data_IF_958745325392
#
_entry.id   IF_958745325392
#
_cell.length_a   1.000
_cell.length_b   1.000
_cell.length_c   1.000
_cell.angle_alpha   90.00
_cell.angle_beta   90.00
_cell.angle_gamma   90.00
#
_symmetry.space_group_name_H-M   'P 1'
#
loop_
_entity.id
_entity.type
_entity.pdbx_description
1 polymer ?
#
# COMPACT_ATOMS: atom_id res chain seq x y z
N UNK A 1 -13.02 -35.12 10.56
CA UNK A 1 -13.18 -33.35 11.72
C UNK A 1 -13.79 -32.59 10.51
N UNK A 2 -14.87 -31.48 11.11
CA UNK A 2 -15.04 -30.44 10.44
C UNK A 2 -13.40 -29.86 9.81
N UNK A 3 -13.55 -29.40 8.68
CA UNK A 3 -12.45 -28.29 8.49
C UNK A 3 -13.32 -26.85 8.56
N UNK A 4 -11.77 -26.46 9.36
CA UNK A 4 -11.96 -24.85 9.91
C UNK A 4 -12.58 -23.93 8.78
N UNK A 5 -13.07 -22.78 9.07
CA UNK A 5 -13.70 -22.04 8.13
C UNK A 5 -13.69 -20.81 9.30
N UNK A 6 -12.62 -19.90 8.76
CA UNK A 6 -12.46 -18.11 9.62
C UNK A 6 -14.39 -18.27 9.92
N UNK A 7 -14.61 -17.53 11.09
CA UNK A 7 -15.95 -16.63 11.41
C UNK A 7 -16.17 -15.30 10.81
N UNK A 8 -16.82 -15.80 9.62
CA UNK A 8 -17.27 -14.29 8.30
C UNK A 8 -18.91 -14.80 7.87
N UNK A 9 -19.67 -14.01 7.72
CA UNK A 9 -20.62 -14.23 6.96
C UNK A 9 -20.80 -13.05 6.31
N UNK A 10 -21.39 -13.28 4.57
CA UNK A 10 -21.46 -12.31 3.62
C UNK A 10 -22.69 -12.03 3.63
N UNK A 11 -22.77 -10.27 3.48
CA UNK A 11 -23.45 -9.64 3.96
C UNK A 11 -23.96 -8.94 2.53
N UNK A 12 -25.30 -8.36 2.81
CA UNK A 12 -25.65 -7.32 1.15
C UNK A 12 -25.07 -6.10 1.32
N UNK A 13 -24.27 -5.46 2.16
CA UNK A 13 -23.91 -4.32 2.57
C UNK A 13 -22.08 -4.84 1.84
N UNK A 14 -21.48 -5.68 1.84
CA UNK A 14 -20.03 -6.71 1.12
C UNK A 14 -20.42 -6.70 -0.17
N UNK A 15 -21.67 -6.92 -0.90
CA UNK A 15 -22.20 -7.35 -2.09
C UNK A 15 -21.89 -5.88 -2.49
N UNK A 16 -22.87 -5.06 -2.24
CA UNK A 16 -22.94 -3.65 -2.70
C UNK A 16 -21.32 -2.76 -2.72
N UNK A 17 -20.67 -3.32 -1.88
CA UNK A 17 -19.25 -2.72 -1.77
C UNK A 17 -18.17 -3.14 -3.13
N UNK A 18 -18.28 -4.99 -3.17
CA UNK A 18 -17.63 -5.49 -4.37
C UNK A 18 -18.23 -5.24 -5.86
N UNK A 19 -19.94 -4.99 -5.93
CA UNK A 19 -19.97 -4.06 -7.10
C UNK A 19 -19.35 -2.69 -7.23
N UNK A 20 -19.58 -2.19 -6.63
CA UNK A 20 -18.93 -0.65 -6.60
C UNK A 20 -17.23 -0.91 -6.74
N UNK A 21 -16.58 -1.47 -6.02
CA UNK A 21 -14.96 -1.88 -6.09
C UNK A 21 -14.90 -2.20 -8.21
N UNK A 22 -16.04 -3.02 -8.15
CA UNK A 22 -15.61 -4.21 -9.70
C UNK A 22 -16.06 -3.07 -11.02
N UNK A 23 -17.09 -2.25 -10.65
CA UNK A 23 -17.62 -0.97 -11.41
C UNK A 23 -16.77 0.10 -11.39
N UNK A 24 -15.67 0.23 -10.35
CA UNK A 24 -14.66 1.87 -10.53
C UNK A 24 -13.55 0.94 -11.55
N UNK A 25 -12.98 -0.05 -10.87
CA UNK A 25 -11.75 -0.97 -11.82
C UNK A 25 -12.28 -0.75 -13.11
N UNK A 26 -13.07 -1.46 -13.51
CA UNK A 26 -13.37 -1.61 -15.05
C UNK A 26 -13.63 0.08 -15.70
N UNK A 27 -13.98 0.93 -14.83
CA UNK A 27 -14.02 2.38 -15.26
C UNK A 27 -12.87 2.59 -15.60
N UNK A 28 -11.61 2.47 -14.52
CA UNK A 28 -10.50 2.85 -14.97
C UNK A 28 -9.91 2.13 -15.38
N UNK A 29 -9.72 0.76 -15.78
CA UNK A 29 -9.24 0.39 -16.80
C UNK A 29 -8.89 0.62 -17.97
N UNK A 30 -10.64 1.08 -18.37
CA UNK A 30 -10.48 1.68 -19.95
C UNK A 30 -9.93 3.50 -20.07
N UNK A 31 -10.26 3.82 -19.19
CA UNK A 31 -9.88 5.26 -18.97
C UNK A 31 -8.18 5.65 -19.20
N UNK A 32 -7.50 4.79 -18.17
CA UNK A 32 -6.21 4.53 -17.97
C UNK A 32 -5.04 3.55 -18.49
N UNK A 33 -4.44 4.22 -18.94
CA UNK A 33 -3.44 2.98 -19.53
C UNK A 33 -2.41 2.76 -18.25
N UNK A 34 -2.75 3.01 -17.23
CA UNK A 34 -2.18 2.73 -15.88
C UNK A 34 -0.47 1.50 -16.41
N UNK A 35 -1.02 0.52 -17.03
CA UNK A 35 0.07 0.16 -17.43
C UNK A 35 1.15 -0.27 -18.28
N UNK A 36 0.89 1.19 -19.09
CA UNK A 36 2.02 2.07 -19.82
C UNK A 36 2.59 3.21 -18.80
N UNK A 37 2.51 2.98 -17.58
CA UNK A 37 3.18 4.09 -16.84
C UNK A 37 4.24 3.55 -15.55
N UNK A 38 5.11 3.00 -15.88
CA UNK A 38 6.15 2.63 -14.83
C UNK A 38 6.09 3.36 -13.78
N UNK A 39 6.27 4.52 -13.79
CA UNK A 39 6.36 5.54 -12.96
C UNK A 39 5.49 5.56 -11.91
N UNK A 40 4.07 5.80 -12.21
CA UNK A 40 3.40 5.30 -11.31
C UNK A 40 3.31 4.49 -10.50
N UNK A 41 3.48 3.47 -11.26
CA UNK A 41 3.57 2.03 -10.40
C UNK A 41 4.83 2.23 -8.95
N UNK A 42 5.88 2.96 -9.69
CA UNK A 42 7.02 3.26 -8.48
C UNK A 42 6.38 4.19 -7.05
N UNK A 43 6.03 5.27 -7.96
CA UNK A 43 5.50 5.86 -6.82
C UNK A 43 4.39 5.40 -6.16
N UNK A 44 3.03 4.76 -6.45
CA UNK A 44 2.57 4.44 -5.86
C UNK A 44 3.15 3.33 -4.41
N UNK A 45 3.82 2.16 -5.66
CA UNK A 45 4.98 1.37 -4.45
C UNK A 45 5.63 2.52 -3.55
N UNK A 46 6.50 3.23 -3.31
CA UNK A 46 7.21 3.79 -2.50
C UNK A 46 5.82 4.66 -1.33
N UNK A 47 4.52 4.82 -1.87
CA UNK A 47 3.92 5.66 -0.80
C UNK A 47 3.18 3.89 -0.19
N UNK A 48 2.80 3.26 -0.41
CA UNK A 48 2.57 1.77 -0.03
C UNK A 48 3.67 1.59 0.98
N UNK A 49 4.99 1.36 0.69
CA UNK A 49 5.89 1.07 2.18
C UNK A 49 5.93 2.56 2.60
N UNK A 50 6.00 3.61 2.42
CA UNK A 50 6.11 4.31 3.67
C UNK A 50 4.91 4.45 4.36
N UNK A 51 3.75 4.52 3.98
CA UNK A 51 2.53 4.46 5.01
C UNK A 51 2.40 3.19 5.77
N UNK A 52 2.65 1.64 5.17
CA UNK A 52 3.19 0.66 5.72
C UNK A 52 3.78 0.63 6.96
N UNK A 53 4.60 1.39 6.58
CA UNK A 53 6.34 1.75 7.82
C UNK A 53 5.54 2.86 8.56
N UNK A 54 4.88 3.49 8.39
CA UNK A 54 4.08 4.59 9.25
C UNK A 54 3.53 4.37 10.40
N UNK A 55 2.39 3.09 9.73
CA UNK A 55 1.59 2.47 10.60
C UNK A 55 2.38 2.02 11.91
N UNK A 56 3.51 1.70 11.84
CA UNK A 56 4.36 0.90 12.40
C UNK A 56 5.59 1.55 13.09
N UNK A 57 5.25 3.34 13.11
CA UNK A 57 5.56 3.99 13.89
C UNK A 57 7.06 4.21 13.10
N UNK A 58 7.36 4.22 12.65
CA UNK A 58 8.68 4.56 11.23
C UNK A 58 8.80 6.23 10.97
N UNK A 59 9.86 6.83 11.37
CA UNK A 59 9.66 8.27 10.99
C UNK A 59 10.16 9.24 10.15
N UNK A 60 10.82 8.42 9.51
CA UNK A 60 10.91 8.71 7.71
C UNK A 60 10.15 9.05 6.88
N UNK A 61 10.72 10.16 6.55
CA UNK A 61 9.33 10.91 5.25
C UNK A 61 9.67 10.32 4.20
N UNK A 62 8.37 10.50 3.44
CA UNK A 62 8.44 9.90 1.88
C UNK A 62 9.70 10.52 1.16
N UNK A 63 9.92 11.35 1.35
CA UNK A 63 11.05 11.46 0.48
C UNK A 63 12.29 10.62 0.99
N UNK A 64 12.53 10.77 2.46
CA UNK A 64 13.86 10.22 2.82
C UNK A 64 13.54 8.56 2.59
N UNK A 65 12.28 7.48 2.64
CA UNK A 65 12.01 6.28 2.33
C UNK A 65 12.51 6.43 0.85
N UNK A 66 11.75 7.24 -0.38
CA UNK A 66 12.36 7.21 -1.78
C UNK A 66 13.89 7.58 -1.71
N UNK A 67 14.91 8.55 -0.69
CA UNK A 67 16.22 8.72 -1.08
C UNK A 67 16.65 6.91 -0.48
N UNK A 68 16.35 6.40 -0.02
CA UNK A 68 16.67 4.77 0.62
C UNK A 68 16.57 4.16 -0.64
N UNK A 69 15.64 4.24 -0.84
CA UNK A 69 15.11 2.85 -2.53
C UNK A 69 15.61 3.35 -3.39
N UNK A 70 16.31 4.56 -3.81
CA UNK A 70 17.57 5.13 -4.69
C UNK A 70 18.66 4.67 -4.45
N UNK A 71 19.30 4.59 -3.31
CA UNK A 71 20.58 4.09 -2.98
C UNK A 71 21.28 5.22 -2.58
N UNK A 72 20.60 6.58 -2.32
CA UNK A 72 20.98 7.87 -1.41
C UNK A 72 21.37 7.67 0.15
N UNK A 73 21.95 8.49 0.65
CA UNK A 73 22.39 8.55 2.14
C UNK A 73 21.14 9.32 2.46
N UNK A 74 20.57 8.64 3.71
CA UNK A 74 19.77 9.42 4.96
C UNK A 74 20.08 9.62 5.84
N UNK A 75 19.81 10.70 6.32
CA UNK A 75 20.21 10.51 8.13
C UNK A 75 18.82 9.96 8.79
N UNK A 76 18.90 9.23 9.77
CA UNK A 76 17.65 8.72 10.30
C UNK A 76 18.51 7.83 11.23
N UNK A 77 17.48 6.83 11.53
CA UNK A 77 17.80 5.61 12.99
C UNK A 77 17.92 4.09 11.72
N UNK A 78 19.57 3.76 11.49
CA UNK A 78 19.64 2.57 11.55
C UNK A 78 18.93 1.10 10.92
N UNK A 79 18.00 1.17 11.93
CA UNK A 79 16.66 0.54 12.10
C UNK A 79 15.66 0.58 11.09
N UNK A 80 15.40 1.63 11.00
CA UNK A 80 14.33 2.15 10.19
C UNK A 80 14.83 2.38 8.66
N UNK A 81 15.61 2.84 8.64
CA UNK A 81 16.49 2.68 7.09
C UNK A 81 16.49 1.08 6.81
N UNK A 82 16.79 0.10 7.53
CA UNK A 82 16.80 -1.17 6.98
C UNK A 82 15.61 -1.72 7.01
N UNK A 83 14.21 -1.03 7.28
CA UNK A 83 13.19 -1.60 7.45
C UNK A 83 12.78 -1.31 6.45
N UNK A 84 12.99 0.09 5.43
CA UNK A 84 12.74 0.40 4.36
C UNK A 84 13.56 -0.13 3.51
N UNK A 85 14.26 -0.57 3.15
CA UNK A 85 15.23 -1.56 2.59
C UNK A 85 14.41 -2.59 2.39
N UNK A 86 14.01 -3.35 3.39
CA UNK A 86 13.47 -4.88 3.54
C UNK A 86 12.11 -4.89 2.78
N UNK A 87 11.30 -3.65 2.98
CA UNK A 87 9.95 -3.38 2.51
C UNK A 87 9.89 -3.46 1.43
N UNK A 88 10.99 -2.54 0.85
CA UNK A 88 11.10 -2.28 -1.10
C UNK A 88 11.11 -3.58 -1.35
N UNK A 89 12.74 -4.31 -1.00
CA UNK A 89 13.03 -6.19 -1.25
C UNK A 89 11.40 -6.48 -1.60
N UNK A 90 10.70 -6.46 -0.02
CA UNK A 90 9.58 -7.69 -0.32
C UNK A 90 8.45 -6.95 -1.17
N UNK A 91 8.06 -5.87 -1.46
CA UNK A 91 7.17 -4.99 -2.39
C UNK A 91 7.50 -5.13 -3.73
N UNK A 92 8.65 -5.86 -4.16
CA UNK A 92 9.30 -6.10 -5.19
C UNK A 92 9.01 -7.46 -5.82
N UNK A 93 8.77 -8.32 -4.50
CA UNK A 93 7.80 -9.48 -5.31
C UNK A 93 6.58 -9.57 -5.43
N UNK A 94 5.44 -9.12 -4.88
CA UNK A 94 4.47 -8.46 -5.24
C UNK A 94 3.50 -9.56 -5.86
N UNK A 95 4.25 -9.54 -7.49
CA UNK A 95 3.53 -9.97 -8.71
C UNK A 95 4.24 -11.63 -8.51
N UNK A 96 4.66 -11.92 -8.07
CA UNK A 96 5.95 -13.89 -8.31
C UNK A 96 5.17 -14.15 -7.34
N UNK A 97 4.83 -13.73 -6.13
CA UNK A 97 3.91 -14.72 -4.64
C UNK A 97 2.92 -15.39 -4.99
N UNK A 98 2.60 -16.36 -4.81
CA UNK A 98 1.59 -17.07 -4.83
C UNK A 98 0.71 -16.93 -3.15
N UNK A 99 -0.07 -16.49 -2.87
CA UNK A 99 -0.77 -15.84 -1.82
C UNK A 99 -1.38 -16.98 -1.33
N UNK A 100 -1.06 -18.16 -1.88
CA UNK A 100 -2.12 -19.63 -1.39
C UNK A 100 -0.50 -20.44 -0.63
N UNK A 101 0.21 -20.26 -0.65
CA UNK A 101 1.68 -20.85 -0.30
C UNK A 101 1.73 -20.36 1.07
N UNK A 102 2.15 -21.02 2.21
CA UNK A 102 2.58 -20.40 3.38
C UNK A 102 4.05 -20.61 3.56
N UNK A 103 5.21 -20.96 2.88
CA UNK A 103 6.17 -21.03 2.68
C UNK A 103 6.78 -19.65 1.83
N UNK A 104 5.53 -19.48 0.98
CA UNK A 104 5.85 -18.08 0.44
C UNK A 104 6.13 -16.92 1.21
N UNK A 105 5.08 -16.97 2.63
CA UNK A 105 4.48 -16.07 3.55
C UNK A 105 5.82 -15.77 4.38
N UNK A 106 6.36 -17.27 4.68
CA UNK A 106 7.28 -17.35 5.39
C UNK A 106 9.01 -16.93 4.92
N UNK A 107 8.64 -16.99 3.49
CA UNK A 107 10.35 -16.19 2.85
C UNK A 107 9.41 -14.85 2.87
N UNK A 108 9.07 -14.34 2.66
CA UNK A 108 8.43 -12.80 2.84
C UNK A 108 9.07 -12.26 3.89
N UNK A 109 8.36 -12.94 4.92
CA UNK A 109 8.76 -12.37 5.92
C UNK A 109 9.80 -12.38 6.82
N UNK A 110 11.27 -13.69 5.84
CA UNK A 110 12.49 -13.48 5.76
C UNK A 110 13.11 -12.10 5.68
N UNK A 111 12.36 -11.90 4.15
CA UNK A 111 13.08 -10.77 3.48
C UNK A 111 12.50 -9.25 3.99
N UNK A 112 10.89 -9.24 4.61
CA UNK A 112 10.75 -8.07 5.82
C UNK A 112 11.71 -7.97 6.80
N UNK A 113 11.97 -8.80 7.46
CA UNK A 113 12.51 -8.44 9.25
C UNK A 113 13.96 -8.85 9.23
N UNK A 114 14.22 -9.12 7.57
CA UNK A 114 16.03 -9.34 7.73
C UNK A 114 16.45 -8.13 8.33
N UNK A 115 17.62 -8.69 9.50
CA UNK A 115 18.41 -7.84 10.18
C UNK A 115 17.80 -7.42 11.71
N UNK A 116 16.14 -7.51 11.34
CA UNK A 116 15.91 -6.48 12.28
C UNK A 116 15.20 -7.78 13.45
N UNK A 117 15.37 -8.73 13.05
CA UNK A 117 15.09 -10.17 14.02
C UNK A 117 15.54 -11.35 13.69
N UNK A 118 15.91 -11.76 15.09
CA UNK A 118 16.24 -13.09 14.72
C UNK A 118 15.67 -14.38 14.32
N UNK A 119 14.47 -14.69 14.85
CA UNK A 119 13.45 -15.58 14.14
C UNK A 119 13.04 -15.20 13.00
N UNK A 120 13.88 -14.46 11.90
CA UNK A 120 13.41 -13.99 10.28
C UNK A 120 12.80 -15.21 9.59
N UNK A 121 11.77 -15.20 8.64
CA UNK A 121 11.18 -16.54 8.30
C UNK A 121 11.08 -17.70 9.10
N UNK A 122 10.16 -17.63 10.52
CA UNK A 122 9.69 -18.35 11.34
C UNK A 122 8.78 -18.15 12.28
N UNK A 123 8.10 -18.77 12.15
CA UNK A 123 6.58 -18.53 12.84
C UNK A 123 7.80 -18.72 14.72
N UNK A 124 6.66 -17.95 15.44
CA UNK A 124 7.51 -17.15 17.07
C UNK A 124 7.34 -18.20 17.66
N UNK A 125 8.02 -18.97 18.78
CA UNK A 125 8.03 -19.67 19.51
C UNK A 125 7.74 -19.14 21.03
N UNK A 126 7.41 -17.70 21.29
CA UNK A 126 6.97 -17.10 22.57
C UNK A 126 5.92 -16.72 22.37
N UNK A 127 5.20 -16.20 23.55
CA UNK A 127 4.19 -15.84 23.78
C UNK A 127 3.77 -14.45 23.34
N UNK A 128 2.99 -13.71 22.62
CA UNK A 128 2.58 -12.61 21.76
C UNK A 128 1.69 -11.76 22.50
N UNK A 129 1.92 -10.72 22.76
CA UNK A 129 0.34 -9.75 22.92
C UNK A 129 0.74 -8.44 22.04
N UNK A 130 -0.46 -7.56 22.35
CA UNK A 130 -0.15 -6.03 22.05
C UNK A 130 -1.00 -5.33 22.87
N UNK A 131 -0.03 -4.49 23.22
CA UNK A 131 -0.29 -3.60 24.57
C UNK A 131 0.25 -2.27 23.93
N UNK A 132 -0.78 -1.58 24.68
CA UNK A 132 -0.76 -0.05 24.69
C UNK A 132 0.16 0.46 26.32
N UNK A 133 0.79 0.92 25.97
CA UNK A 133 1.48 1.56 27.71
C UNK A 133 2.00 -0.63 28.02
N UNK A 134 1.36 -0.28 29.98
CA UNK A 134 0.93 -1.29 30.60
C UNK A 134 0.08 -2.54 30.37
N UNK A 135 -0.85 -1.78 29.76
CA UNK A 135 -2.15 -2.46 29.30
C UNK A 135 -1.90 -3.65 28.14
N UNK A 136 -2.12 -4.93 28.73
CA UNK A 136 -2.49 -5.60 27.56
C UNK A 136 -3.67 -5.47 26.69
N UNK A 137 -4.08 -5.18 25.64
CA UNK A 137 -4.90 -5.14 24.72
C UNK A 137 -5.55 -6.58 24.22
N UNK A 138 -4.65 -6.99 24.00
CA UNK A 138 -4.57 -8.67 23.03
C UNK A 138 -4.19 -9.32 23.25
N UNK A 139 -4.32 -10.58 23.72
CA UNK A 139 -2.89 -11.55 23.95
C UNK A 139 -3.36 -12.77 22.49
N UNK A 140 -2.58 -12.46 21.50
CA UNK A 140 -2.45 -13.85 20.61
C UNK A 140 -2.98 -14.99 21.27
N UNK A 141 -3.07 -16.13 20.32
CA UNK A 141 -3.00 -17.65 20.84
C UNK A 141 -1.73 -17.77 21.35
N UNK A 142 -1.56 -18.85 22.02
CA UNK A 142 -0.59 -19.86 22.56
C UNK A 142 0.37 -20.00 21.01
N UNK A 143 1.57 -19.55 21.06
CA UNK A 143 2.68 -20.16 20.88
C UNK A 143 2.75 -21.59 20.11
N UNK A 144 2.40 -22.39 20.65
CA UNK A 144 2.08 -24.13 20.71
C UNK A 144 0.57 -24.15 19.17
N UNK A 145 -0.14 -23.30 19.20
CA UNK A 145 -1.14 -23.38 18.30
C UNK A 145 -0.91 -22.49 17.19
N UNK A 146 0.45 -21.56 16.91
CA UNK A 146 0.25 -20.60 15.64
C UNK A 146 0.63 -21.73 14.36
N UNK A 147 1.10 -23.09 14.41
CA UNK A 147 1.67 -23.90 12.90
C UNK A 147 -0.19 -24.28 12.58
N UNK A 148 -0.73 -24.44 13.50
CA UNK A 148 -2.07 -25.33 13.48
C UNK A 148 -2.80 -24.35 12.73
N UNK A 149 -2.78 -23.44 13.58
CA UNK A 149 -3.76 -22.22 13.39
C UNK A 149 -3.55 -21.55 11.57
N UNK A 150 -2.46 -21.26 11.20
CA UNK A 150 -1.83 -21.17 9.96
C UNK A 150 -1.92 -21.91 8.94
N UNK A 151 -1.92 -23.36 9.36
CA UNK A 151 -2.19 -24.23 8.37
C UNK A 151 -3.49 -24.31 8.39
N UNK A 152 -4.23 -24.33 9.18
CA UNK A 152 -5.83 -24.62 8.92
C UNK A 152 -6.13 -23.04 7.91
N UNK A 153 -5.83 -22.28 8.25
CA UNK A 153 -5.92 -20.79 7.63
C UNK A 153 -5.35 -20.90 5.75
N UNK A 154 -3.91 -21.80 5.58
CA UNK A 154 -4.16 -21.63 4.19
C UNK A 154 -4.67 -22.76 3.46
N UNK A 155 -5.04 -23.87 4.17
CA UNK A 155 -5.99 -24.96 4.20
C UNK A 155 -7.38 -24.52 3.36
N UNK A 156 -7.97 -23.43 4.58
CA UNK A 156 -9.13 -22.24 4.00
C UNK A 156 -8.70 -21.72 2.73
N UNK A 157 -8.18 -20.84 2.77
CA UNK A 157 -7.78 -20.26 1.56
C UNK A 157 -8.04 -20.94 0.27
N UNK A 158 -7.01 -22.55 0.24
CA UNK A 158 -6.61 -23.00 -1.55
C UNK A 158 -8.16 -23.50 -1.30
N UNK A 159 -9.08 -24.04 -0.06
CA UNK A 159 -10.22 -25.09 -1.00
C UNK A 159 -11.48 -23.59 -1.20
N UNK A 160 -11.18 -22.94 -0.50
CA UNK A 160 -12.01 -21.47 -0.69
C UNK A 160 -11.90 -20.67 -2.18
N UNK A 161 -10.84 -20.24 -2.47
CA UNK A 161 -10.29 -19.80 -3.75
C UNK A 161 -10.99 -19.25 -4.90
N UNK A 162 -12.53 -20.37 -5.16
CA UNK A 162 -13.20 -20.19 -6.67
C UNK A 162 -14.72 -19.84 -5.73
N UNK A 163 -14.72 -20.11 -4.54
CA UNK A 163 -16.12 -19.73 -3.84
C UNK A 163 -15.88 -18.56 -2.87
N UNK A 164 -15.12 -17.72 -2.59
CA UNK A 164 -15.14 -16.51 -1.85
C UNK A 164 -14.31 -15.37 -2.60
N UNK A 165 -14.77 -14.19 -2.60
CA UNK A 165 -14.12 -13.18 -3.60
C UNK A 165 -13.09 -12.57 -3.49
N UNK A 166 -12.39 -12.23 -4.34
CA UNK A 166 -10.92 -11.78 -3.50
C UNK A 166 -10.70 -11.23 -2.82
N UNK A 167 -11.60 -9.76 -2.63
CA UNK A 167 -11.42 -8.74 -2.36
C UNK A 167 -12.06 -8.77 -0.51
N UNK A 168 -12.90 -10.02 -0.43
CA UNK A 168 -13.53 -10.51 1.00
C UNK A 168 -12.64 -11.37 1.56
N UNK A 169 -11.54 -12.27 0.35
CA UNK A 169 -10.93 -13.54 1.47
C UNK A 169 -9.46 -12.86 1.29
N UNK A 170 -8.76 -11.53 1.12
CA UNK A 170 -7.95 -10.76 1.75
C UNK A 170 -8.32 -10.07 2.44
N UNK A 171 -9.75 -9.58 2.96
CA UNK A 171 -9.97 -9.32 4.15
C UNK A 171 -9.74 -9.92 5.11
N UNK A 172 -10.18 -10.98 4.88
CA UNK A 172 -10.36 -12.57 5.88
C UNK A 172 -9.06 -12.92 6.14
N UNK A 173 -8.31 -12.85 5.69
CA UNK A 173 -7.08 -13.68 5.50
C UNK A 173 -6.33 -12.45 6.28
N UNK A 174 -6.10 -11.24 5.97
CA UNK A 174 -5.31 -10.06 6.80
C UNK A 174 -6.05 -9.76 8.51
N UNK A 175 -7.54 -10.05 8.53
CA UNK A 175 -7.88 -9.86 9.96
C UNK A 175 -7.38 -11.23 10.84
N UNK A 176 -7.76 -12.56 9.90
CA UNK A 176 -7.66 -14.02 10.88
C UNK A 176 -5.87 -13.65 10.84
N UNK A 177 -4.76 -13.52 9.96
CA UNK A 177 -3.86 -12.87 10.21
C UNK A 177 -2.83 -12.36 11.38
N UNK A 178 -3.49 -10.95 11.63
CA UNK A 178 -3.33 -9.95 12.71
C UNK A 178 -3.66 -11.16 13.89
N UNK A 179 -4.91 -11.48 14.23
CA UNK A 179 -5.67 -12.26 14.96
C UNK A 179 -4.42 -13.41 15.43
N UNK A 180 -4.10 -14.15 14.87
CA UNK A 180 -2.94 -15.21 15.00
C UNK A 180 -1.71 -14.88 15.58
N UNK A 181 -1.15 -13.41 14.95
CA UNK A 181 -0.10 -13.38 15.20
C UNK A 181 1.13 -13.99 15.23
N UNK A 182 1.03 -14.82 13.68
CA UNK A 182 2.18 -15.55 14.22
C UNK A 182 4.11 -15.56 14.11
N UNK A 183 4.15 -14.21 13.89
CA UNK A 183 5.46 -14.14 13.76
C UNK A 183 6.09 -13.25 15.58
N UNK A 184 6.69 -13.38 15.71
CA UNK A 184 7.83 -12.45 16.40
C UNK A 184 7.87 -10.73 16.61
N UNK A 185 8.19 -10.19 15.13
CA UNK A 185 7.67 -8.72 14.85
C UNK A 185 6.92 -8.87 13.34
N UNK A 186 6.92 -7.88 12.27
CA UNK A 186 6.65 -7.79 11.17
C UNK A 186 5.08 -7.75 10.91
N UNK A 187 4.33 -8.65 11.90
CA UNK A 187 3.15 -9.01 11.60
C UNK A 187 2.07 -7.80 10.82
N UNK A 188 1.95 -6.87 11.14
CA UNK A 188 0.59 -5.67 10.34
C UNK A 188 1.94 -5.58 9.43
N UNK A 189 3.32 -5.11 9.20
CA UNK A 189 3.74 -4.67 7.37
C UNK A 189 3.33 -6.63 6.69
N UNK A 190 3.23 -7.19 7.08
CA UNK A 190 2.98 -8.60 6.68
C UNK A 190 1.86 -9.44 5.82
N UNK A 191 0.39 -8.44 6.64
CA UNK A 191 -0.72 -8.56 7.11
C UNK A 191 -1.21 -7.94 5.87
N UNK A 192 -0.69 -6.76 5.08
CA UNK A 192 -1.04 -5.28 4.69
C UNK A 192 -0.12 -5.91 3.32
N UNK A 193 1.01 -6.34 3.56
CA UNK A 193 1.54 -6.85 1.89
C UNK A 193 0.70 -8.01 1.36
N UNK A 194 0.76 -8.82 2.19
CA UNK A 194 0.15 -10.04 1.96
C UNK A 194 -1.67 -10.11 1.39
N UNK A 195 -2.17 -8.72 2.09
CA UNK A 195 -3.26 -8.45 1.48
C UNK A 195 -3.63 -7.68 0.15
N UNK A 196 -2.52 -6.88 -0.22
CA UNK A 196 -1.82 -6.48 -1.35
C UNK A 196 -1.57 -7.79 -2.55
N UNK A 197 -1.32 -8.62 -2.32
CA UNK A 197 -0.54 -10.02 -3.06
C UNK A 197 -1.99 -10.37 -3.13
N UNK A 198 -3.28 -10.88 -2.78
CA UNK A 198 -4.45 -11.15 -3.28
C UNK A 198 -4.64 -10.49 -3.95
N UNK A 199 -4.90 -9.00 -4.14
CA UNK A 199 -5.59 -8.49 -4.69
C UNK A 199 -5.20 -8.27 -5.68
N UNK A 200 -3.72 -7.99 -6.24
CA UNK A 200 -3.08 -7.53 -7.02
C UNK A 200 -2.45 -9.26 -7.74
N UNK A 201 -3.08 -10.34 -7.38
CA UNK A 201 -3.06 -11.89 -8.17
C UNK A 201 -4.25 -12.00 -8.52
N UNK A 202 -5.11 -11.36 -8.36
CA UNK A 202 -6.93 -11.32 -8.52
C UNK A 202 -7.00 -10.37 -10.04
N UNK A 203 -6.30 -8.74 -9.82
CA UNK A 203 -6.44 -7.99 -11.01
C UNK A 203 -5.04 -6.92 -10.22
N UNK A 204 -4.60 -7.03 -11.48
CA UNK A 204 -2.93 -6.32 -11.64
C UNK A 204 -3.34 -4.69 -11.76
N UNK A 205 -4.33 -4.21 -11.33
CA UNK A 205 -4.95 -2.64 -11.36
C UNK A 205 -4.42 -2.43 -9.98
N UNK A 206 -4.26 -3.19 -8.60
CA UNK A 206 -4.24 -2.94 -7.51
C UNK A 206 -2.19 -2.87 -7.15
N UNK A 207 -1.70 -3.31 -7.90
CA UNK A 207 0.07 -3.29 -8.21
C UNK A 207 -0.24 -1.36 -8.00
N UNK A 208 -0.74 -0.62 -8.81
CA UNK A 208 -0.93 1.42 -8.54
C UNK A 208 -2.00 1.69 -7.62
N UNK A 209 -2.64 0.82 -7.05
CA UNK A 209 -3.35 1.46 -5.54
C UNK A 209 -2.67 1.42 -4.31
N UNK A 210 -2.19 2.13 -3.53
CA UNK A 210 -1.45 2.00 -2.59
C UNK A 210 -2.77 2.21 -1.58
N UNK A 211 -3.18 0.96 -1.07
CA UNK A 211 -4.19 0.79 0.00
C UNK A 211 -3.93 1.19 1.27
N UNK A 212 -2.46 0.93 2.08
CA UNK A 212 -1.71 1.24 2.92
C UNK A 212 -1.81 2.99 3.14
N UNK A 213 -1.67 3.26 2.34
CA UNK A 213 -2.32 5.03 2.11
C UNK A 213 -3.92 4.98 2.66
N UNK A 214 -4.65 4.77 2.69
CA UNK A 214 -5.74 5.05 2.98
C UNK A 214 -5.91 4.17 4.99
N UNK A 215 -5.55 3.04 4.56
CA UNK A 215 -5.06 2.60 6.60
C UNK A 215 -4.22 3.36 7.42
N UNK A 216 -2.91 3.72 6.60
CA UNK A 216 -2.59 5.06 7.73
C UNK A 216 -3.67 6.00 7.69
N UNK A 217 -4.44 6.79 7.18
CA UNK A 217 -5.17 7.60 7.02
C UNK A 217 -6.12 7.61 8.12
N UNK A 218 -7.05 6.41 8.08
CA UNK A 218 -7.81 5.62 9.23
C UNK A 218 -7.14 5.03 10.33
N UNK A 219 -5.80 4.87 10.72
CA UNK A 219 -5.59 4.47 11.26
C UNK A 219 -5.78 4.05 12.92
N UNK A 220 -6.44 4.75 13.58
CA UNK A 220 -7.34 4.71 14.89
C UNK A 220 -8.41 3.83 14.22
N UNK A 221 -9.62 3.91 13.60
CA UNK A 221 -10.75 3.41 12.97
C UNK A 221 -9.93 1.84 12.88
N UNK A 222 -8.55 1.45 11.89
CA UNK A 222 -8.16 0.17 11.35
C UNK A 222 -8.30 -0.50 12.77
N UNK A 223 -7.23 0.01 13.58
CA UNK A 223 -7.50 -0.86 15.04
C UNK A 223 -8.62 -1.09 15.94
N UNK A 224 -9.28 -0.05 15.62
CA UNK A 224 -10.88 0.28 16.65
C UNK A 224 -11.51 -1.41 15.83
N UNK A 225 -11.69 -1.62 14.63
CA UNK A 225 -12.30 -2.42 14.05
C UNK A 225 -11.66 -3.83 14.63
N UNK A 226 -10.68 -3.67 14.60
CA UNK A 226 -9.90 -5.16 14.78
C UNK A 226 -10.36 -5.51 16.01
N UNK A 227 -9.76 -4.50 16.90
CA UNK A 227 -10.15 -5.09 18.38
C UNK A 227 -11.43 -5.22 18.72
N UNK A 228 -12.89 -4.72 17.76
CA UNK A 228 -14.77 -4.99 17.70
C UNK A 228 -14.43 -6.40 17.04
N UNK A 229 -13.94 -6.78 16.56
CA UNK A 229 -13.86 -7.99 15.67
C UNK A 229 -13.33 -9.65 16.33
N UNK A 230 -12.05 -8.62 17.74
CA UNK A 230 -11.76 -10.26 18.67
C UNK A 230 -12.50 -10.10 19.57
N UNK A 231 -13.89 -8.82 19.78
CA UNK A 231 -15.18 -9.08 20.63
C UNK A 231 -16.23 -9.48 20.31
N UNK A 232 -16.22 -9.39 19.00
CA UNK A 232 -17.70 -10.12 18.51
C UNK A 232 -17.09 -11.38 17.89
N UNK A 233 -15.78 -11.94 17.45
CA UNK A 233 -15.67 -13.35 17.76
C UNK A 233 -15.98 -13.75 15.87
N UNK A 234 -16.00 -12.37 14.91
CA UNK A 234 -15.85 -12.46 13.58
C UNK A 234 -15.44 -10.94 13.11
N UNK A 235 -14.95 -11.15 11.43
CA UNK A 235 -14.06 -10.99 10.87
C UNK A 235 -14.93 -9.27 9.99
N UNK A 236 -16.25 -9.81 10.44
CA UNK A 236 -17.48 -9.18 9.51
C UNK A 236 -17.11 -7.41 9.04
N UNK A 237 -17.02 -6.98 10.69
CA UNK A 237 -16.71 -5.08 10.42
C UNK A 237 -15.32 -5.11 9.93
N UNK A 238 -14.73 -5.88 10.29
CA UNK A 238 -13.38 -5.67 9.21
C UNK A 238 -13.51 -5.42 8.36
N UNK A 239 -14.04 -7.13 7.34
CA UNK A 239 -14.34 -6.87 6.22
C UNK A 239 -14.92 -5.78 5.61
N UNK A 240 -15.51 -5.32 5.92
CA UNK A 240 -16.95 -3.62 6.00
C UNK A 240 -15.89 -2.54 5.55
N UNK A 241 -14.99 -2.27 6.99
CA UNK A 241 -14.13 -1.56 6.95
C UNK A 241 -13.06 -1.46 5.19
N UNK A 242 -12.21 -2.51 5.37
CA UNK A 242 -11.39 -2.88 4.37
C UNK A 242 -12.04 -2.82 2.63
N UNK A 243 -12.93 -2.35 2.78
CA UNK A 243 -13.81 -2.89 1.19
C UNK A 243 -14.08 -1.39 1.28
N UNK A 244 -14.79 -0.35 2.54
CA UNK A 244 -14.86 0.61 2.40
C UNK A 244 -13.70 1.76 1.95
N UNK A 245 -12.47 0.67 2.76
CA UNK A 245 -11.02 2.15 1.95
C UNK A 245 -10.79 1.93 0.59
N UNK A 246 -10.83 0.48 0.04
CA UNK A 246 -10.89 0.23 -1.23
C UNK A 246 -11.63 1.25 -2.00
N UNK A 247 -13.10 1.42 -2.23
CA UNK A 247 -14.07 1.78 -2.44
C UNK A 247 -13.49 3.30 -2.78
N UNK A 248 -13.68 4.14 -1.57
CA UNK A 248 -12.85 5.43 -1.53
C UNK A 248 -11.45 5.88 -1.97
N UNK A 249 -10.65 4.91 -1.71
CA UNK A 249 -8.96 5.33 -2.70
C UNK A 249 -9.66 5.05 -4.04
N UNK A 250 -10.71 4.00 -4.73
CA UNK A 250 -11.13 3.97 -6.48
C UNK A 250 -10.94 5.32 -6.78
N UNK A 251 -12.66 5.78 -5.79
CA UNK A 251 -12.88 7.08 -6.24
C UNK A 251 -11.99 8.29 -6.07
N UNK A 252 -11.06 8.03 -5.51
CA UNK A 252 -9.97 9.45 -5.42
C UNK A 252 -8.83 9.20 -6.60
N UNK A 253 -8.99 7.69 -7.06
CA UNK A 253 -8.15 7.73 -8.36
C UNK A 253 -8.71 7.77 -9.67
N UNK A 254 -10.21 7.50 -9.33
CA UNK A 254 -11.28 7.96 -10.46
C UNK A 254 -11.16 9.84 -10.97
N UNK A 255 -11.59 10.44 -9.77
CA UNK A 255 -11.63 11.96 -9.73
C UNK A 255 -10.42 12.59 -10.36
N UNK A 256 -9.29 12.04 -9.64
CA UNK A 256 -7.87 12.19 -10.47
C UNK A 256 -7.28 12.19 -12.18
N UNK A 257 -8.07 10.88 -12.80
CA UNK A 257 -7.91 10.62 -13.80
C UNK A 257 -9.24 11.39 -14.44
N UNK A 258 -10.08 11.82 -13.99
CA UNK A 258 -11.20 12.47 -14.53
C UNK A 258 -10.88 13.94 -14.58
N UNK A 259 -10.48 14.77 -13.85
CA UNK A 259 -9.91 16.00 -13.32
C UNK A 259 -8.91 16.02 -14.11
N UNK A 260 -8.04 15.08 -14.86
CA UNK A 260 -6.56 15.11 -15.76
C UNK A 260 -6.72 15.19 -17.55
N UNK A 261 -8.06 14.41 -17.20
CA UNK A 261 -8.77 14.09 -18.87
C UNK A 261 -9.73 15.07 -19.38
N UNK A 262 -10.27 15.85 -18.57
CA UNK A 262 -11.13 17.11 -19.33
C UNK A 262 -10.17 18.84 -19.68
N UNK A 263 -9.50 18.43 -19.09
CA UNK A 263 -8.70 19.98 -19.08
C UNK A 263 -7.09 20.33 -19.13
N UNK A 264 -6.33 18.81 -19.53
CA UNK A 264 -5.19 18.46 -19.48
C UNK A 264 -4.47 18.78 -20.85
N UNK A 265 -4.14 19.64 -21.22
CA UNK A 265 -3.08 19.67 -22.80
C UNK A 265 -2.25 18.32 -22.72
N UNK A 266 -2.01 17.73 -24.05
CA UNK A 266 -1.09 16.89 -23.82
C UNK A 266 0.78 17.26 -23.52
N UNK A 267 0.79 18.22 -23.22
CA UNK A 267 1.94 18.53 -22.73
C UNK A 267 1.99 18.67 -21.50
N UNK A 268 1.34 19.12 -20.84
CA UNK A 268 1.32 19.30 -18.78
C UNK A 268 1.00 17.57 -18.91
N UNK A 269 0.02 16.77 -19.68
CA UNK A 269 -0.13 14.85 -19.44
C UNK A 269 1.73 14.30 -19.50
N UNK A 270 2.46 15.02 -20.65
CA UNK A 270 3.98 14.44 -20.65
C UNK A 270 4.63 15.10 -19.40
N UNK A 271 4.63 16.18 -18.91
CA UNK A 271 5.08 17.02 -17.91
C UNK A 271 4.69 15.88 -16.76
N UNK A 272 3.57 15.80 -16.16
CA UNK A 272 3.07 14.82 -15.32
C UNK A 272 3.86 13.24 -15.19
N UNK A 273 3.30 12.86 -16.22
CA UNK A 273 3.90 11.67 -16.86
C UNK A 273 5.37 11.51 -16.15
N UNK A 274 6.26 12.61 -16.35
CA UNK A 274 7.70 12.51 -15.84
C UNK A 274 8.47 13.03 -14.66
N UNK A 275 6.97 13.25 -14.19
CA UNK A 275 7.08 14.18 -12.63
C UNK A 275 6.77 12.57 -11.50
N UNK A 276 7.67 12.61 -10.78
CA UNK A 276 7.64 12.16 -9.47
C UNK A 276 6.56 12.97 -8.48
N UNK A 277 5.51 12.22 -7.41
CA UNK A 277 4.97 12.60 -6.51
C UNK A 277 6.23 13.30 -5.59
N UNK A 278 5.89 14.36 -5.02
CA UNK A 278 6.85 14.86 -4.19
C UNK A 278 8.13 15.15 -4.29
N UNK A 279 8.40 15.04 -5.61
CA UNK A 279 9.86 15.23 -5.89
C UNK A 279 10.28 16.52 -6.78
N UNK A 280 11.02 17.44 -6.01
CA UNK A 280 11.28 18.42 -6.54
C UNK A 280 12.30 18.43 -7.81
N UNK A 281 11.86 18.99 -8.75
CA UNK A 281 12.24 19.15 -9.73
C UNK A 281 12.72 20.85 -10.25
N UNK A 282 13.68 21.05 -10.91
CA UNK A 282 14.44 22.17 -11.62
C UNK A 282 14.36 22.26 -12.95
N UNK A 283 13.66 23.02 -13.79
CA UNK A 283 13.36 23.93 -15.12
C UNK A 283 14.42 22.86 -15.74
N UNK A 284 15.47 22.95 -15.71
CA UNK A 284 16.79 22.05 -16.28
C UNK A 284 16.56 20.50 -16.28
N UNK A 285 16.02 20.00 -14.98
CA UNK A 285 16.11 18.50 -15.36
C UNK A 285 14.95 18.50 -15.70
N UNK A 286 13.29 18.83 -15.64
CA UNK A 286 12.39 18.75 -16.75
C UNK A 286 12.30 18.79 -17.85
N UNK A 287 13.75 19.68 -18.63
CA UNK A 287 13.86 19.80 -19.99
C UNK A 287 14.63 18.35 -20.55
N UNK A 288 15.35 17.71 -19.61
CA UNK A 288 15.93 17.05 -20.33
C UNK A 288 14.93 15.63 -20.06
N UNK A 289 14.52 15.26 -19.26
CA UNK A 289 13.08 14.58 -18.99
C UNK A 289 12.61 14.39 -20.11
N UNK A 290 12.43 15.33 -20.82
CA UNK A 290 10.78 15.47 -21.52
C UNK A 290 12.20 16.04 -23.17
N UNK A 291 13.18 15.64 -23.17
CA UNK A 291 14.13 16.06 -24.08
C UNK A 291 13.77 17.96 -24.71
N UNK A 292 13.61 18.74 -24.31
CA UNK A 292 13.09 19.53 -24.83
C UNK A 292 14.49 20.60 -23.94
N UNK A 293 14.84 21.40 -25.47
CA UNK A 293 15.84 22.56 -26.01
C UNK A 293 15.78 23.97 -25.09
N UNK A 294 14.02 24.49 -25.56
CA UNK A 294 13.72 25.55 -25.15
C UNK A 294 12.84 25.52 -23.65
N UNK A 295 13.58 26.69 -22.84
CA UNK A 295 13.19 27.39 -21.64
C UNK A 295 11.57 28.15 -21.71
N UNK A 296 11.61 28.80 -22.79
CA UNK A 296 10.38 29.43 -23.47
C UNK A 296 9.20 28.59 -23.43
N UNK A 297 9.54 27.17 -24.26
CA UNK A 297 8.16 26.57 -24.43
C UNK A 297 7.85 25.35 -23.63
N UNK A 298 8.64 25.04 -22.54
CA UNK A 298 8.33 24.11 -21.06
C UNK A 298 7.81 24.94 -20.08
N UNK A 299 8.15 26.49 -20.10
CA UNK A 299 7.35 27.15 -19.44
C UNK A 299 6.17 27.21 -19.93
N UNK A 300 5.81 27.93 -20.66
CA UNK A 300 4.20 28.30 -21.84
C UNK A 300 3.80 26.87 -21.81
N UNK A 301 4.05 26.14 -22.21
CA UNK A 301 3.17 24.86 -22.48
C UNK A 301 3.03 23.89 -21.61
N UNK A 302 3.81 23.53 -20.83
CA UNK A 302 3.86 22.75 -19.47
C UNK A 302 3.86 22.94 -18.17
N UNK A 303 4.62 24.44 -17.40
CA UNK A 303 4.36 24.30 -16.01
C UNK A 303 3.36 25.58 -15.96
N UNK A 304 3.95 26.51 -17.17
CA UNK A 304 2.40 27.57 -16.88
C UNK A 304 0.78 26.74 -16.58
N UNK A 305 0.71 26.12 -17.14
CA UNK A 305 -0.68 25.18 -17.35
C UNK A 305 -1.12 24.46 -17.02
N UNK A 306 -0.01 23.38 -15.65
CA UNK A 306 0.35 22.67 -14.93
C UNK A 306 0.18 23.36 -14.03
N UNK A 307 0.03 24.81 -13.55
CA UNK A 307 0.27 25.14 -12.23
C UNK A 307 -0.97 26.26 -12.28
N UNK A 308 -1.50 26.75 -13.37
CA UNK A 308 -2.77 27.35 -13.83
C UNK A 308 -4.34 25.97 -13.08
N UNK A 309 -4.04 24.82 -13.56
CA UNK A 309 -4.47 23.76 -12.96
C UNK A 309 -4.27 23.02 -11.63
N UNK A 310 -3.43 23.68 -10.81
CA UNK A 310 -3.26 23.23 -9.38
C UNK A 310 -2.38 21.97 -9.29
N UNK A 311 -1.86 21.54 -10.32
CA UNK A 311 -1.53 20.19 -10.59
C UNK A 311 0.35 19.64 -10.22
N UNK A 312 1.06 20.91 -10.31
CA UNK A 312 2.09 21.14 -9.81
C UNK A 312 1.85 22.69 -8.89
N UNK A 313 3.36 22.36 -7.95
CA UNK A 313 3.71 23.60 -7.43
C UNK A 313 4.73 24.01 -7.29
N UNK A 314 4.62 25.09 -6.82
CA UNK A 314 6.73 25.89 -6.88
C UNK A 314 7.19 25.81 -5.11
N UNK A 315 7.99 25.64 -4.75
CA UNK A 315 9.07 25.52 -3.91
C UNK A 315 9.08 26.96 -3.21
N UNK A 316 9.54 27.88 -4.03
CA UNK A 316 9.13 29.60 -3.87
C UNK A 316 8.82 30.19 -4.60
N UNK A 317 7.41 30.24 -4.20
CA UNK A 317 5.68 30.69 -5.17
C UNK A 317 6.37 32.55 -5.05
N UNK A 318 6.71 33.08 -4.10
CA UNK A 318 7.21 34.34 -3.40
C UNK A 318 8.60 34.69 -4.53
N UNK A 319 8.97 33.95 -5.51
CA UNK A 319 9.96 34.66 -6.58
C UNK A 319 10.28 33.53 -7.15
N UNK A 320 9.03 33.17 -8.39
CA UNK A 320 9.08 32.13 -9.62
C UNK A 320 10.02 32.13 -10.23
N UNK A 321 11.03 33.58 -10.40
CA UNK A 321 12.73 33.11 -11.26
C UNK A 321 13.71 33.29 -10.50
N UNK A 322 13.30 32.30 -9.45
CA UNK A 322 14.61 32.20 -8.50
C UNK A 322 15.27 31.14 -8.98
N UNK A 323 16.77 31.18 -8.94
CA UNK A 323 17.83 30.28 -9.47
C UNK A 323 17.57 28.84 -8.75
N UNK A 324 16.89 29.05 -7.48
CA UNK A 324 16.45 27.85 -6.42
C UNK A 324 15.06 27.06 -6.75
N UNK A 325 14.73 28.14 -7.46
CA UNK A 325 13.31 27.92 -8.13
C UNK A 325 13.09 25.82 -8.44
N UNK A 326 12.24 25.00 -7.62
CA UNK A 326 11.75 23.91 -8.16
C UNK A 326 10.15 23.58 -8.15
N UNK A 327 9.79 22.99 -9.05
CA UNK A 327 8.46 22.18 -8.94
C UNK A 327 8.35 20.77 -8.35
N UNK A 328 6.97 20.58 -8.13
CA UNK A 328 6.51 19.87 -7.20
C UNK A 328 5.26 18.86 -7.76
N UNK A 329 5.03 17.54 -8.49
CA UNK A 329 4.19 17.27 -8.50
C UNK A 329 3.26 17.15 -7.07
N UNK A 330 1.74 17.60 -7.47
CA UNK A 330 0.55 17.70 -6.54
C UNK A 330 0.07 15.81 -6.80
#
# INVERSE_FOLDING_TARGET
MASYTPPFNITNGMLTLVSSISEKIGKISVTSNMQAKPHLRKNNRIKSIHSSLKIEANSLTIGQVRDVINGKTVLGEKKEIQEVKNAYAAYEKLLEINPFDINELKNLHGIMTKYLVEESGEFRKGEEGVFSGDKCIFMAPPARMVLELMTNLFDWLSRSKEEVHPLIMSAVFHYEFVFIHPFSDGNGRMARLWHSAFLTKWNSIFEYIPIESQIEKFQDEYYDVIAKCHTEGSSNTFIMFMLEQIDKVLDEIAEQISSTAENVSEYVKKLLDVMEYDMPYTLTSLMELLSLKSKETIRRHYIHPALELNLIQMTIPDKPQSRNQRYIKK
#
